data_IF_366966057470
#
_entry.id   IF_366966057470
#
_cell.length_a   1.000
_cell.length_b   1.000
_cell.length_c   1.000
_cell.angle_alpha   90.00
_cell.angle_beta   90.00
_cell.angle_gamma   90.00
#
_symmetry.space_group_name_H-M   'P 1'
#
loop_
_entity.id
_entity.type
_entity.pdbx_description
1 polymer ?
#
# COMPACT_ATOMS: atom_id res chain seq x y z
N UNK A 1 -41.55 49.92 -2.01
CA UNK A 1 -41.76 48.37 -2.00
C UNK A 1 -40.78 48.32 -3.10
N UNK A 2 -40.06 48.65 -3.12
CA UNK A 2 -38.42 48.44 -4.45
C UNK A 2 -37.25 48.42 -4.14
N UNK A 3 -36.77 48.36 -2.79
CA UNK A 3 -35.55 48.15 -2.09
C UNK A 3 -35.57 46.39 -1.78
N UNK A 4 -36.31 45.88 -2.02
CA UNK A 4 -36.38 44.23 -1.71
C UNK A 4 -35.94 43.30 -3.10
N UNK A 5 -36.05 43.78 -4.14
CA UNK A 5 -35.46 42.90 -5.59
C UNK A 5 -34.08 42.92 -5.92
N UNK A 6 -33.29 43.65 -5.36
CA UNK A 6 -32.19 43.79 -5.75
C UNK A 6 -30.53 42.86 -4.85
N UNK A 7 -31.80 42.47 -4.09
CA UNK A 7 -30.69 41.88 -2.43
C UNK A 7 -30.74 40.23 -3.00
N UNK A 8 -31.30 39.84 -4.16
CA UNK A 8 -31.65 38.34 -4.24
C UNK A 8 -31.23 37.49 -4.68
N UNK A 9 -30.20 38.35 -5.95
CA UNK A 9 -29.20 37.38 -7.11
C UNK A 9 -28.02 37.64 -6.73
N UNK A 10 -27.10 38.31 -5.29
CA UNK A 10 -26.01 38.15 -5.01
C UNK A 10 -25.79 36.57 -3.76
N UNK A 11 -27.25 35.96 -3.34
CA UNK A 11 -27.12 34.70 -2.73
C UNK A 11 -27.57 33.34 -3.70
N UNK A 12 -27.11 33.24 -5.05
CA UNK A 12 -27.07 31.98 -5.54
C UNK A 12 -25.68 31.52 -6.08
N UNK A 13 -24.58 32.28 -5.78
CA UNK A 13 -23.20 32.21 -5.75
C UNK A 13 -22.39 31.26 -4.38
N UNK A 14 -23.11 30.87 -3.88
CA UNK A 14 -22.97 29.78 -2.62
C UNK A 14 -23.50 28.37 -2.24
N UNK A 15 -24.00 27.88 -3.30
CA UNK A 15 -23.99 26.33 -3.40
C UNK A 15 -22.45 26.10 -4.03
N UNK A 16 -21.27 26.95 -2.87
CA UNK A 16 -19.93 26.81 -3.13
C UNK A 16 -20.23 24.90 -2.71
N UNK A 17 -19.40 23.82 -3.56
CA UNK A 17 -19.57 22.81 -3.28
C UNK A 17 -18.56 22.57 -2.01
N UNK A 18 -18.93 21.39 -1.30
CA UNK A 18 -17.75 21.33 -0.54
C UNK A 18 -17.03 20.07 -1.07
N UNK A 19 -15.92 21.16 -1.84
CA UNK A 19 -14.43 19.85 -2.28
C UNK A 19 -14.54 19.33 -0.97
N UNK A 20 -14.92 17.98 -1.32
CA UNK A 20 -14.63 17.16 -0.83
C UNK A 20 -12.87 16.78 -0.80
N UNK A 21 -12.29 16.95 0.72
CA UNK A 21 -10.80 17.05 0.48
C UNK A 21 -10.99 15.57 0.90
N UNK A 22 -11.25 14.38 -0.59
CA UNK A 22 -10.62 12.94 0.17
C UNK A 22 -8.99 13.18 0.26
N UNK A 23 -8.73 13.00 1.35
CA UNK A 23 -7.32 12.52 2.14
C UNK A 23 -7.07 11.49 1.02
N UNK A 24 -6.21 11.69 0.04
CA UNK A 24 -5.33 10.71 -0.82
C UNK A 24 -4.55 9.56 0.02
N UNK A 25 -4.98 8.16 -0.18
CA UNK A 25 -4.42 7.20 0.89
C UNK A 25 -3.38 7.29 0.97
N UNK A 26 -2.68 7.37 2.25
CA UNK A 26 -1.52 7.09 2.32
C UNK A 26 -0.66 5.73 2.40
N UNK A 27 -1.53 4.66 2.31
CA UNK A 27 -1.44 3.34 2.45
C UNK A 27 -0.37 3.03 1.44
N UNK A 28 -0.50 3.49 0.41
CA UNK A 28 -0.17 2.96 -1.33
C UNK A 28 1.36 3.54 -1.41
N UNK A 29 1.90 4.70 -0.71
CA UNK A 29 3.33 5.27 -1.15
C UNK A 29 3.65 4.62 0.63
N UNK A 30 3.32 4.20 1.24
CA UNK A 30 4.12 3.17 2.41
C UNK A 30 4.08 1.59 2.19
N UNK A 31 3.63 0.96 1.21
CA UNK A 31 3.49 -0.39 0.32
C UNK A 31 4.43 0.10 -0.86
N UNK A 32 4.40 0.89 -1.31
CA UNK A 32 5.86 1.43 -2.63
C UNK A 32 7.23 1.04 -1.66
N UNK A 33 7.35 1.94 -0.60
CA UNK A 33 8.40 2.40 0.33
C UNK A 33 9.04 0.69 0.70
N UNK A 34 7.75 -0.05 0.98
CA UNK A 34 8.09 -1.56 1.60
C UNK A 34 8.14 -2.46 0.93
N UNK A 35 7.81 -2.31 -0.77
CA UNK A 35 8.16 -3.32 -1.49
C UNK A 35 9.76 -2.88 -2.05
N UNK A 36 10.11 -1.68 -1.67
CA UNK A 36 11.81 -1.72 -1.86
C UNK A 36 12.62 -1.63 -1.21
N UNK A 37 12.22 -1.84 0.30
CA UNK A 37 13.08 -2.51 1.45
C UNK A 37 13.46 -3.79 1.17
N UNK A 38 14.63 -3.78 1.90
CA UNK A 38 15.75 -4.82 1.13
C UNK A 38 14.99 -6.06 2.53
N UNK A 39 14.74 -5.57 3.83
CA UNK A 39 14.28 -6.45 5.02
C UNK A 39 12.69 -6.93 4.69
N UNK A 40 11.97 -6.27 3.65
CA UNK A 40 10.63 -6.73 3.87
C UNK A 40 10.15 -7.69 2.79
N UNK A 41 9.16 -9.05 2.71
CA UNK A 41 8.75 -9.31 1.71
C UNK A 41 7.10 -8.90 2.26
N UNK A 42 6.93 -7.74 1.52
CA UNK A 42 5.98 -6.71 1.74
C UNK A 42 4.46 -7.62 0.81
N UNK A 43 4.57 -8.40 -0.09
CA UNK A 43 3.59 -9.14 -1.06
C UNK A 43 4.04 -10.07 -1.78
N UNK A 44 2.85 -11.06 -2.10
CA UNK A 44 3.56 -12.44 -2.94
C UNK A 44 4.25 -12.60 -4.01
N UNK A 45 4.38 -11.36 -4.96
CA UNK A 45 5.57 -11.06 -6.03
C UNK A 45 6.67 -10.14 -5.34
N UNK A 46 6.83 -10.10 -3.81
CA UNK A 46 7.99 -9.13 -3.76
C UNK A 46 7.83 -7.60 -3.91
N UNK A 47 7.08 -7.74 -5.26
CA UNK A 47 7.02 -5.94 -5.74
C UNK A 47 5.82 -6.10 -6.86
N UNK A 48 5.59 -4.77 -7.48
CA UNK A 48 4.76 -4.80 -8.58
C UNK A 48 4.93 -4.89 -9.62
N UNK A 49 6.35 -5.59 -9.77
CA UNK A 49 6.65 -6.25 -11.26
C UNK A 49 6.48 -7.52 -11.26
N UNK A 50 6.19 -7.96 -9.71
CA UNK A 50 5.93 -9.47 -9.34
C UNK A 50 7.18 -10.66 -9.59
N UNK A 51 8.09 -10.10 -9.68
CA UNK A 51 9.16 -10.93 -10.14
C UNK A 51 10.46 -11.53 -9.40
N UNK A 52 9.76 -11.84 -8.05
CA UNK A 52 10.26 -12.75 -6.79
C UNK A 52 11.70 -12.68 -6.69
N UNK A 53 12.19 -11.84 -7.06
CA UNK A 53 13.81 -10.84 -6.97
C UNK A 53 13.87 -10.41 -5.70
N UNK A 54 14.85 -11.21 -4.71
CA UNK A 54 15.71 -9.81 -4.01
C UNK A 54 16.90 -9.87 -3.93
N UNK A 55 17.34 -8.67 -3.54
CA UNK A 55 18.70 -8.03 -3.38
C UNK A 55 19.82 -8.66 -2.63
N UNK A 56 19.42 -8.98 -1.51
CA UNK A 56 20.05 -9.77 -0.06
C UNK A 56 21.10 -10.68 -0.36
N UNK A 57 21.99 -10.25 -0.65
CA UNK A 57 23.25 -11.38 -0.67
C UNK A 57 24.15 -12.18 0.55
N UNK A 58 23.38 -12.13 1.66
CA UNK A 58 23.67 -12.39 2.86
C UNK A 58 24.26 -14.30 2.66
N UNK A 59 23.23 -14.97 2.13
CA UNK A 59 23.23 -16.48 1.36
C UNK A 59 23.33 -16.56 -0.13
N UNK A 60 24.02 -17.31 -0.71
CA UNK A 60 24.98 -16.97 -1.97
C UNK A 60 25.49 -18.51 -1.98
N UNK A 61 25.62 -18.33 -3.76
CA UNK A 61 26.15 -19.92 -4.44
C UNK A 61 27.61 -20.89 -3.30
N UNK A 62 28.35 -19.78 -2.45
CA UNK A 62 30.00 -20.26 -1.52
C UNK A 62 29.15 -20.83 -0.10
N UNK A 63 28.25 -20.08 0.20
CA UNK A 63 27.85 -20.73 1.54
C UNK A 63 26.65 -21.37 1.91
N UNK A 64 25.46 -21.27 0.90
CA UNK A 64 24.42 -22.03 0.82
C UNK A 64 24.29 -23.54 1.38
N UNK A 65 25.57 -23.98 1.35
CA UNK A 65 25.76 -25.63 1.55
C UNK A 65 25.59 -25.73 2.89
N UNK A 66 25.46 -24.70 3.57
CA UNK A 66 26.32 -24.58 4.98
C UNK A 66 24.57 -24.06 5.76
N UNK A 67 23.75 -24.21 5.55
CA UNK A 67 22.37 -23.58 5.80
C UNK A 67 21.89 -25.06 6.75
N UNK A 68 21.36 -24.51 7.63
CA UNK A 68 20.40 -25.35 8.52
C UNK A 68 19.17 -24.63 9.00
N UNK A 69 18.33 -25.45 9.66
CA UNK A 69 16.87 -25.17 9.89
C UNK A 69 17.35 -24.49 11.05
N UNK A 70 16.53 -23.68 10.97
CA UNK A 70 16.13 -22.22 12.08
C UNK A 70 15.25 -22.60 13.14
N UNK A 71 13.76 -22.91 12.37
CA UNK A 71 12.53 -23.58 13.14
C UNK A 71 11.69 -23.63 12.17
N UNK A 72 10.68 -24.60 12.72
CA UNK A 72 9.58 -25.36 11.85
C UNK A 72 8.55 -24.80 12.78
N UNK A 73 7.41 -24.80 12.24
CA UNK A 73 5.61 -24.10 11.77
C UNK A 73 5.04 -25.55 11.56
N UNK A 74 4.15 -25.65 12.24
CA UNK A 74 2.81 -26.41 11.75
C UNK A 74 1.54 -25.66 11.64
N UNK A 75 1.12 -25.67 10.33
CA UNK A 75 0.15 -24.80 9.99
C UNK A 75 -1.34 -25.57 10.23
N UNK A 76 -1.35 -26.87 10.74
CA UNK A 76 -2.46 -27.63 11.47
C UNK A 76 -3.81 -27.84 10.44
N UNK A 77 -3.17 -28.00 9.21
CA UNK A 77 -4.26 -28.78 7.99
C UNK A 77 -3.65 -30.04 7.49
N UNK A 78 -4.48 -30.88 7.19
CA UNK A 78 -3.90 -32.52 7.18
C UNK A 78 -4.09 -31.80 5.42
N UNK A 79 -4.07 -30.99 4.35
CA UNK A 79 -4.18 -30.39 3.29
C UNK A 79 -3.49 -29.46 2.82
N UNK A 80 -2.85 -29.07 1.87
CA UNK A 80 -1.96 -27.67 1.33
C UNK A 80 -3.24 -26.65 1.02
N UNK A 81 -2.94 -25.24 1.47
CA UNK A 81 -3.34 -24.37 1.12
C UNK A 81 -3.35 -23.52 -0.36
N UNK A 82 -3.85 -24.47 -1.03
CA UNK A 82 -3.51 -23.95 -2.92
C UNK A 82 -5.09 -23.12 -3.38
#
# INVERSE_FOLDING_TARGET
>A
MRKLLNSVSLLSVLIAAPIVTMSAATAEDKLEALTKSEDNWAMQGKNYSSNHYSTLTQVNADNVKNLKVAWSFSTGLLSGHE
#
